data_IF_451555920226
#
_entry.id   IF_451555920226
#
_cell.length_a   1.000
_cell.length_b   1.000
_cell.length_c   1.000
_cell.angle_alpha   90.00
_cell.angle_beta   90.00
_cell.angle_gamma   90.00
#
_symmetry.space_group_name_H-M   'P 1'
#
loop_
_entity.id
_entity.type
_entity.pdbx_description
1 polymer ?
#
# COMPACT_ATOMS: atom_id res chain seq x y z
N UNK A 1 1.57 -7.80 10.73
CA UNK A 1 0.80 -6.21 11.24
C UNK A 1 -0.81 -7.09 11.74
N UNK A 2 -1.33 -7.32 10.65
CA UNK A 2 -2.92 -7.86 11.20
C UNK A 2 -2.90 -8.94 12.51
N UNK A 3 -1.85 -9.78 12.36
CA UNK A 3 -1.49 -10.34 13.75
C UNK A 3 -1.58 -9.84 15.05
N UNK A 4 -0.62 -8.69 15.09
CA UNK A 4 -0.04 -7.82 16.06
C UNK A 4 -1.40 -7.05 16.47
N UNK A 5 -2.09 -6.58 15.83
CA UNK A 5 -3.29 -5.81 15.86
C UNK A 5 -4.35 -6.60 16.32
N UNK A 6 -4.57 -7.89 16.23
CA UNK A 6 -5.59 -8.64 16.32
C UNK A 6 -4.87 -9.46 17.93
N UNK A 7 -4.14 -9.04 18.29
CA UNK A 7 -3.25 -9.54 19.80
C UNK A 7 -3.54 -8.46 20.37
N UNK A 8 -3.61 -7.53 20.32
CA UNK A 8 -3.34 -5.63 20.80
C UNK A 8 -5.02 -5.62 21.39
N UNK A 9 -6.00 -6.13 20.30
CA UNK A 9 -7.35 -5.99 20.56
C UNK A 9 -8.14 -6.98 21.41
N UNK A 10 -7.33 -8.39 21.21
CA UNK A 10 -7.93 -9.25 22.33
C UNK A 10 -7.50 -9.33 23.79
N UNK A 11 -5.69 -8.44 24.01
CA UNK A 11 -5.61 -8.48 25.34
C UNK A 11 -6.16 -7.33 25.69
N UNK A 12 -6.70 -5.89 25.05
CA UNK A 12 -7.62 -4.95 25.68
C UNK A 12 -9.20 -5.49 26.04
N UNK A 13 -9.54 -6.46 24.93
CA UNK A 13 -11.02 -7.13 25.76
C UNK A 13 -10.95 -7.31 26.41
N UNK A 14 -9.53 -8.62 27.29
CA UNK A 14 -9.72 -9.45 28.11
C UNK A 14 -9.65 -8.31 29.51
N UNK A 15 -8.45 -7.19 29.31
CA UNK A 15 -8.84 -6.24 30.29
C UNK A 15 -9.91 -5.62 30.52
N UNK A 16 -10.40 -5.40 29.69
CA UNK A 16 -12.06 -4.41 29.76
C UNK A 16 -12.94 -5.61 30.37
N UNK A 17 -13.31 -7.23 30.45
CA UNK A 17 -13.79 -7.88 30.89
C UNK A 17 -13.12 -8.28 32.49
N UNK A 18 -12.36 -7.47 32.66
CA UNK A 18 -11.99 -7.38 34.04
C UNK A 18 -11.26 -8.70 34.10
N UNK A 19 -10.16 -9.50 33.50
CA UNK A 19 -10.05 -10.74 33.56
C UNK A 19 -8.18 -10.33 33.87
N UNK A 20 -7.58 -10.98 35.12
CA UNK A 20 -6.30 -10.56 35.18
C UNK A 20 -5.13 -10.50 34.46
N UNK A 21 -4.81 -9.44 33.95
CA UNK A 21 -3.38 -9.94 32.26
C UNK A 21 -2.65 -9.64 32.86
N UNK A 22 -2.15 -8.91 34.17
CA UNK A 22 -1.22 -8.56 34.42
C UNK A 22 0.12 -9.76 34.01
N UNK A 23 -0.10 -11.02 34.43
CA UNK A 23 1.06 -11.77 33.40
C UNK A 23 1.50 -11.43 32.53
N UNK A 24 0.60 -10.78 31.68
CA UNK A 24 0.93 -10.82 29.90
C UNK A 24 1.01 -9.45 29.94
N UNK A 25 1.28 -8.40 30.73
CA UNK A 25 1.63 -7.31 30.02
C UNK A 25 2.50 -6.33 29.12
N UNK A 26 3.60 -7.47 29.06
CA UNK A 26 4.33 -7.34 27.81
C UNK A 26 3.67 -7.56 26.40
N UNK A 27 2.59 -8.25 26.30
CA UNK A 27 2.42 -8.65 25.16
C UNK A 27 2.04 -7.04 24.42
N UNK A 28 1.11 -5.96 24.54
CA UNK A 28 0.75 -4.49 23.75
C UNK A 28 2.10 -4.45 23.48
N UNK A 29 2.91 -4.53 24.10
CA UNK A 29 4.71 -3.44 23.59
C UNK A 29 5.37 -4.48 22.45
N UNK A 30 5.77 -5.76 22.81
CA UNK A 30 5.77 -6.38 21.97
C UNK A 30 4.87 -6.93 20.31
N UNK A 31 3.57 -6.44 20.67
CA UNK A 31 2.43 -6.39 19.79
C UNK A 31 3.51 -5.56 19.06
N UNK A 32 3.13 -4.32 19.47
CA UNK A 32 3.63 -2.57 19.00
C UNK A 32 4.39 -2.81 18.00
N UNK A 33 6.01 -3.28 18.61
CA UNK A 33 7.51 -3.59 18.06
C UNK A 33 7.26 -4.41 17.04
N UNK A 34 6.28 -5.47 16.43
CA UNK A 34 6.49 -6.10 15.55
C UNK A 34 5.29 -5.51 14.72
N UNK A 35 4.16 -4.85 14.84
CA UNK A 35 3.43 -3.92 14.07
C UNK A 35 4.69 -2.96 13.40
N UNK A 36 5.41 -2.19 13.95
CA UNK A 36 6.15 -1.17 13.30
C UNK A 36 7.31 -2.22 12.77
N UNK A 37 7.99 -3.05 12.56
CA UNK A 37 8.79 -3.54 12.16
C UNK A 37 7.80 -3.93 10.59
N UNK A 38 6.72 -4.45 10.72
CA UNK A 38 6.12 -4.87 9.58
C UNK A 38 5.73 -3.81 8.69
N UNK A 39 5.25 -2.53 9.51
CA UNK A 39 4.88 -1.19 8.58
C UNK A 39 6.38 -0.76 8.12
N UNK A 40 7.82 -0.79 8.71
CA UNK A 40 8.85 -0.24 7.94
C UNK A 40 9.09 -1.31 7.14
N UNK A 41 9.15 -2.33 7.11
CA UNK A 41 9.27 -3.40 5.92
C UNK A 41 8.63 -2.99 4.48
N UNK A 42 7.12 -3.16 4.77
CA UNK A 42 6.30 -3.51 3.62
C UNK A 42 5.29 -2.09 3.43
N UNK A 43 4.26 -1.78 4.29
CA UNK A 43 3.74 -0.56 3.87
C UNK A 43 4.13 0.66 4.00
N UNK A 44 5.78 1.12 4.49
CA UNK A 44 6.25 2.24 4.60
C UNK A 44 6.97 2.46 3.24
N UNK A 45 7.51 1.54 2.76
CA UNK A 45 8.67 1.84 1.35
C UNK A 45 7.72 1.18 0.25
N UNK A 46 7.22 0.35 0.38
CA UNK A 46 6.58 -0.24 -0.95
C UNK A 46 6.11 0.56 -1.83
N UNK A 47 4.92 1.15 -1.13
CA UNK A 47 3.92 1.75 -2.39
C UNK A 47 4.51 2.65 -2.68
N UNK A 48 5.16 3.43 -1.83
CA UNK A 48 6.16 4.94 -2.98
C UNK A 48 7.24 4.41 -3.94
N UNK A 49 7.65 3.11 -3.60
CA UNK A 49 8.48 2.43 -4.97
C UNK A 49 7.75 2.13 -6.03
N UNK A 50 6.81 1.23 -6.00
CA UNK A 50 6.01 1.14 -6.75
C UNK A 50 5.05 1.85 -7.70
N UNK A 51 5.02 3.11 -7.13
CA UNK A 51 4.22 4.26 -7.80
C UNK A 51 5.60 5.00 -8.94
N UNK A 52 7.08 4.57 -8.31
CA UNK A 52 8.37 5.38 -9.50
C UNK A 52 8.11 4.03 -10.63
N UNK A 53 7.85 3.03 -10.42
CA UNK A 53 8.16 1.67 -11.16
C UNK A 53 6.73 1.51 -12.03
N UNK A 54 5.81 1.52 -11.46
CA UNK A 54 4.54 1.62 -12.45
C UNK A 54 4.21 2.59 -13.30
N UNK A 55 4.21 4.05 -12.65
CA UNK A 55 3.54 5.08 -13.15
C UNK A 55 4.97 5.52 -14.65
N UNK A 56 4.17 5.64 -16.12
CA UNK A 56 4.94 5.80 -17.04
C UNK A 56 5.55 7.11 -17.09
N UNK A 57 6.48 7.51 -17.70
CA UNK A 57 7.72 8.74 -17.39
C UNK A 57 6.73 10.38 -18.05
N UNK A 58 5.70 9.97 -18.64
CA UNK A 58 5.15 11.56 -19.32
C UNK A 58 3.68 11.17 -18.13
N UNK A 59 3.35 10.71 -17.02
CA UNK A 59 2.77 11.12 -16.52
C UNK A 59 2.40 11.10 -14.60
N UNK A 60 3.62 10.49 -14.74
CA UNK A 60 4.27 10.34 -13.09
C UNK A 60 4.17 11.56 -12.59
N UNK A 61 4.50 12.73 -12.88
CA UNK A 61 4.33 13.36 -11.90
C UNK A 61 2.79 14.01 -11.62
N UNK A 62 1.85 14.35 -12.25
CA UNK A 62 0.63 14.52 -12.18
C UNK A 62 -0.17 13.06 -11.18
N UNK A 63 0.25 11.81 -12.13
CA UNK A 63 -0.39 10.79 -11.55
C UNK A 63 0.01 10.59 -9.76
N UNK A 64 1.14 10.79 -10.05
CA UNK A 64 1.90 10.74 -8.03
C UNK A 64 1.21 11.53 -7.25
N UNK A 65 0.99 13.14 -7.83
CA UNK A 65 0.62 14.16 -7.26
C UNK A 65 -1.06 13.73 -6.47
N UNK A 66 -1.54 13.01 -7.42
CA UNK A 66 -3.17 12.85 -7.08
C UNK A 66 -3.32 11.57 -6.09
N UNK A 67 -2.37 10.31 -6.08
CA UNK A 67 -1.69 9.10 -5.29
C UNK A 67 -1.58 10.27 -3.69
N UNK A 68 -0.68 10.78 -4.14
CA UNK A 68 0.08 11.09 -2.66
C UNK A 68 -0.66 12.39 -2.18
N UNK A 69 -1.91 13.18 -2.49
CA UNK A 69 -2.73 13.84 -2.11
C UNK A 69 -3.85 13.16 -1.67
N UNK A 70 -4.73 11.67 -1.89
CA UNK A 70 -5.61 11.04 -1.68
C UNK A 70 -4.83 10.02 -0.65
N UNK A 71 -3.74 9.59 -0.66
CA UNK A 71 -3.06 9.71 0.66
C UNK A 71 -3.07 10.24 2.06
N UNK A 72 -2.56 11.71 1.83
CA UNK A 72 -2.82 12.43 2.88
C UNK A 72 -3.97 12.94 3.15
N UNK A 73 -4.64 12.85 2.12
CA UNK A 73 -6.51 12.99 2.57
C UNK A 73 -7.09 11.63 2.96
N UNK A 74 -6.59 10.59 3.19
CA UNK A 74 -7.31 9.57 4.23
C UNK A 74 -6.37 9.69 5.02
N UNK A 75 -5.23 9.92 5.37
CA UNK A 75 -4.15 10.26 6.26
C UNK A 75 -4.95 11.04 7.51
N UNK A 76 -5.80 12.20 6.85
CA UNK A 76 -6.20 13.72 7.42
C UNK A 76 -7.27 13.08 8.43
N UNK A 77 -8.16 11.88 7.49
CA UNK A 77 -10.05 11.65 7.74
C UNK A 77 -9.41 10.54 8.86
N UNK A 78 -8.70 9.80 8.80
CA UNK A 78 -7.93 8.68 9.97
C UNK A 78 -7.64 9.64 11.37
N UNK A 79 -6.78 10.58 11.21
CA UNK A 79 -6.36 11.27 12.49
C UNK A 79 -7.56 12.26 12.94
N UNK A 80 -8.30 12.21 12.33
CA UNK A 80 -9.31 13.36 12.92
C UNK A 80 -10.68 12.35 13.75
N UNK A 81 -10.72 11.46 12.99
CA UNK A 81 -11.85 10.67 13.49
C UNK A 81 -11.23 9.07 14.35
N UNK A 82 -9.78 9.22 14.95
CA UNK A 82 -9.28 8.45 15.40
C UNK A 82 -9.84 9.03 17.00
N UNK A 83 -9.78 9.71 17.58
CA UNK A 83 -10.68 9.75 18.87
C UNK A 83 -11.94 10.00 19.04
N UNK A 84 -12.68 9.67 17.59
CA UNK A 84 -13.64 9.50 17.85
C UNK A 84 -14.07 7.85 17.63
N UNK A 85 -13.55 7.48 16.85
CA UNK A 85 -13.74 5.54 17.05
C UNK A 85 -13.31 4.99 18.38
N UNK A 86 -12.09 5.49 19.05
CA UNK A 86 -12.17 4.79 20.36
C UNK A 86 -13.15 5.02 21.46
N UNK A 87 -13.80 6.69 21.27
CA UNK A 87 -14.68 6.89 22.02
C UNK A 87 -16.25 5.98 21.75
N UNK A 88 -16.49 5.71 20.33
CA UNK A 88 -17.65 4.79 20.18
C UNK A 88 -17.36 3.54 20.17
N UNK A 89 -16.18 2.99 19.53
CA UNK A 89 -15.63 1.24 19.82
C UNK A 89 -14.96 0.88 20.96
N UNK A 90 -14.23 1.98 21.61
CA UNK A 90 -13.56 1.45 22.71
C UNK A 90 -12.27 1.17 21.90
N UNK A 91 -11.18 0.94 22.84
CA UNK A 91 -9.44 0.56 22.70
C UNK A 91 -9.77 -0.83 21.86
N UNK A 92 -9.81 -1.45 22.21
CA UNK A 92 -10.58 -3.38 21.63
C UNK A 92 -10.72 -3.16 20.86
N UNK A 93 -11.89 -2.37 20.23
CA UNK A 93 -13.18 -2.34 19.12
C UNK A 93 -11.87 -1.75 18.24
N UNK A 94 -11.55 -0.80 18.36
CA UNK A 94 -10.48 0.16 17.59
C UNK A 94 -8.95 -0.49 17.20
N UNK A 95 -8.57 -1.21 17.50
CA UNK A 95 -7.49 -2.32 17.11
C UNK A 95 -8.26 -3.39 16.30
N UNK A 96 -9.20 -4.03 16.74
CA UNK A 96 -9.92 -5.02 15.46
C UNK A 96 -10.51 -4.31 14.49
N UNK A 97 -10.85 -3.31 14.35
CA UNK A 97 -10.98 -2.22 12.95
C UNK A 97 -9.86 -2.20 12.14
N UNK A 98 -8.80 -1.39 12.83
CA UNK A 98 -7.32 -1.94 12.32
C UNK A 98 -7.05 -2.71 11.57
N UNK A 99 -7.41 -3.60 12.25
CA UNK A 99 -7.01 -4.94 12.38
C UNK A 99 -7.23 -5.68 10.59
N UNK A 100 -8.45 -5.33 11.04
CA UNK A 100 -9.25 -6.00 9.77
C UNK A 100 -9.08 -4.99 8.41
N UNK A 101 -8.89 -3.77 8.27
CA UNK A 101 -8.70 -2.80 7.15
C UNK A 101 -7.13 -3.53 6.57
N UNK A 102 -6.31 -3.91 7.98
CA UNK A 102 -4.63 -4.83 6.72
C UNK A 102 -5.06 -5.74 7.03
N UNK A 103 -6.09 -6.56 6.92
CA UNK A 103 -6.35 -8.08 6.53
C UNK A 103 -7.01 -7.84 5.47
N UNK A 104 -7.90 -6.95 5.25
CA UNK A 104 -8.34 -6.86 3.67
C UNK A 104 -7.48 -5.64 2.65
N UNK A 105 -6.41 -4.73 3.05
CA UNK A 105 -5.21 -4.87 2.40
C UNK A 105 -4.36 -5.85 1.90
N UNK A 106 -3.96 -6.90 2.73
CA UNK A 106 -3.70 -7.45 2.81
C UNK A 106 -3.52 -8.74 1.29
N UNK A 107 -5.17 -9.02 1.15
CA UNK A 107 -6.16 -9.62 0.68
C UNK A 107 -5.92 -8.71 -0.84
N UNK A 108 -6.40 -7.39 -0.42
CA UNK A 108 -5.84 -6.60 -1.71
C UNK A 108 -4.86 -6.69 -2.34
N UNK A 109 -3.49 -6.88 -1.65
CA UNK A 109 -2.25 -6.96 -2.45
C UNK A 109 -2.10 -8.09 -2.52
N UNK A 110 -2.32 -8.87 -2.15
CA UNK A 110 -2.00 -10.60 -2.79
C UNK A 110 -3.04 -10.87 -4.07
N UNK A 111 -3.89 -10.63 -4.41
CA UNK A 111 -5.22 -10.88 -5.28
C UNK A 111 -4.71 -9.77 -6.75
N UNK A 112 -4.66 -8.51 -6.16
CA UNK A 112 -4.69 -7.38 -7.48
C UNK A 112 -3.02 -6.71 -7.47
N UNK A 113 -1.98 -6.58 -6.92
CA UNK A 113 -0.76 -5.89 -7.00
C UNK A 113 0.04 -7.31 -7.88
N UNK A 114 0.48 -6.54 -8.74
CA UNK A 114 1.46 -7.50 -9.97
C UNK A 114 2.91 -7.41 -9.03
N UNK A 115 3.43 -8.11 -9.35
CA UNK A 115 5.05 -8.20 -8.77
C UNK A 115 5.89 -7.64 -9.84
N UNK A 116 6.63 -6.46 -9.17
CA UNK A 116 7.08 -5.40 -10.10
C UNK A 116 8.64 -5.76 -9.59
N UNK A 117 9.11 -6.79 -8.94
CA UNK A 117 10.44 -6.74 -8.55
C UNK A 117 11.44 -7.97 -9.95
N UNK A 118 12.04 -7.25 -10.13
CA UNK A 118 13.37 -8.00 -11.32
C UNK A 118 12.53 -7.53 -12.71
N UNK A 119 11.21 -6.83 -12.91
CA UNK A 119 11.04 -6.78 -14.31
C UNK A 119 11.34 -5.48 -14.63
N UNK A 120 12.09 -5.45 -16.12
CA UNK A 120 12.33 -3.90 -16.64
C UNK A 120 10.95 -2.94 -16.72
N UNK A 121 11.48 -1.70 -16.53
CA UNK A 121 10.12 -0.55 -16.62
C UNK A 121 9.36 -0.93 -17.93
N UNK A 122 10.21 -0.79 -19.35
CA UNK A 122 10.05 -1.13 -20.17
C UNK A 122 8.75 -2.41 -20.61
N UNK A 123 8.87 -3.46 -20.06
CA UNK A 123 8.36 -4.82 -19.89
C UNK A 123 7.03 -4.34 -19.09
N UNK A 124 7.07 -3.77 -17.96
CA UNK A 124 6.07 -3.26 -17.55
C UNK A 124 4.85 -2.50 -18.23
N UNK A 125 5.73 -0.98 -18.73
CA UNK A 125 5.01 -0.49 -19.07
C UNK A 125 4.28 -0.49 -20.93
N UNK A 126 4.89 -2.09 -21.41
CA UNK A 126 4.03 -3.02 -22.31
C UNK A 126 3.16 -3.32 -21.71
N UNK A 127 3.18 -4.23 -20.99
CA UNK A 127 2.14 -5.04 -20.35
C UNK A 127 0.95 -4.12 -19.61
N UNK A 128 1.23 -2.91 -19.17
CA UNK A 128 0.12 -1.52 -19.15
C UNK A 128 -0.29 -1.02 -19.58
N UNK A 129 0.22 -0.75 -20.94
CA UNK A 129 -0.27 0.22 -22.01
C UNK A 129 -0.64 -0.47 -23.13
N UNK A 130 -0.77 -2.20 -23.48
CA UNK A 130 -1.25 -2.76 -24.31
C UNK A 130 0.07 -2.18 -25.34
N UNK A 131 -0.01 -3.18 -26.95
CA UNK A 131 0.83 -3.25 -27.66
C UNK A 131 0.95 -1.72 -28.55
N UNK A 132 1.45 -0.84 -28.09
CA UNK A 132 1.44 0.29 -29.20
C UNK A 132 2.77 -0.23 -30.07
N UNK A 133 1.44 -0.54 -31.78
CA UNK A 133 2.33 -0.87 -32.28
C UNK A 133 2.65 0.69 -33.18
N UNK A 134 4.33 0.83 -32.48
CA UNK A 134 5.12 1.85 -33.31
C UNK A 134 5.04 1.48 -34.86
N UNK A 135 4.07 2.04 -35.59
CA UNK A 135 4.17 2.32 -37.08
C UNK A 135 5.65 2.48 -37.52
N UNK A 136 6.87 1.68 -37.98
CA UNK A 136 7.49 2.14 -38.33
C UNK A 136 7.41 3.27 -39.84
N UNK A 137 7.36 4.37 -39.39
CA UNK A 137 7.03 5.02 -40.71
C UNK A 137 8.51 4.99 -41.69
N UNK A 138 9.80 4.39 -40.97
CA UNK A 138 10.84 4.48 -41.93
C UNK A 138 11.02 3.82 -43.24
N UNK A 139 10.04 2.65 -43.43
CA UNK A 139 9.82 1.45 -44.79
C UNK A 139 9.07 2.45 -46.26
N UNK A 140 9.29 3.85 -45.96
CA UNK A 140 8.53 4.14 -46.94
C UNK A 140 9.16 5.19 -47.38
N UNK A 141 10.79 5.30 -47.49
CA UNK A 141 11.81 5.76 -48.08
C UNK A 141 12.02 5.17 -49.40
N UNK A 142 11.40 5.48 -50.35
CA UNK A 142 11.51 5.13 -51.54
C UNK A 142 13.12 5.92 -51.88
N UNK A 143 13.92 5.12 -52.11
CA UNK A 143 15.25 6.03 -52.39
C UNK A 143 14.74 7.03 -54.29
N UNK A 144 15.15 8.20 -53.78
CA UNK A 144 15.29 9.44 -54.54
C UNK A 144 16.35 8.64 -55.65
N UNK A 145 15.91 8.86 -57.23
CA UNK A 145 17.00 8.20 -58.07
C UNK A 145 18.23 9.41 -58.15
N UNK A 146 19.38 8.83 -57.70
CA UNK A 146 20.55 9.72 -57.95
C UNK A 146 20.23 10.99 -59.60
N UNK A 147 20.11 11.77 -59.56
CA UNK A 147 20.25 12.45 -61.09
C UNK A 147 21.97 12.81 -60.60
N UNK A 148 22.46 12.39 -61.94
CA UNK A 148 23.20 12.60 -62.69
C UNK A 148 23.70 13.92 -63.42
#
# INVERSE_FOLDING_TARGET
MTVALAALGTFFYLKDNKYDVTEFGWLPLASFVIFVIGFSLGYGPVPWLMMGEILPAKIRGPAASLVTAFNWSCTFVVTKTFTDVIVYLGTYGTFWLFGSICFSSLLFVFIWVPETQGRSLEDIERNLTGAVRRMSSIANLKPSPMAV
#
